data_IF_937762603126
#
_entry.id   IF_937762603126
#
_cell.length_a   1.000
_cell.length_b   1.000
_cell.length_c   1.000
_cell.angle_alpha   90.00
_cell.angle_beta   90.00
_cell.angle_gamma   90.00
#
_symmetry.space_group_name_H-M   'P 1'
#
loop_
_entity.id
_entity.type
_entity.pdbx_description
1 polymer ?
#
# COMPACT_ATOMS: atom_id res chain seq x y z
N UNK A 1 -11.14 -25.63 -2.60
CA UNK A 1 -11.09 -24.84 -3.82
C UNK A 1 -9.56 -24.32 -4.25
N UNK A 2 -9.54 -23.72 -4.96
CA UNK A 2 -8.09 -23.41 -5.42
C UNK A 2 -7.27 -22.09 -4.91
N UNK A 3 -6.16 -22.25 -4.31
CA UNK A 3 -5.28 -21.14 -3.21
C UNK A 3 -3.83 -21.06 -3.77
N UNK A 4 -3.45 -20.20 -3.69
CA UNK A 4 -1.93 -20.13 -3.62
C UNK A 4 -1.29 -20.16 -2.13
N UNK A 5 -0.84 -21.25 -2.25
CA UNK A 5 0.07 -21.43 -0.85
C UNK A 5 1.55 -21.06 -1.12
N UNK A 6 2.16 -21.28 0.13
CA UNK A 6 3.65 -21.03 1.07
C UNK A 6 3.69 -22.59 0.80
N UNK A 7 4.23 -23.87 -0.33
CA UNK A 7 4.50 -24.96 -0.16
C UNK A 7 5.76 -25.62 0.70
N UNK A 8 6.64 -24.94 0.89
CA UNK A 8 7.78 -24.80 1.98
C UNK A 8 8.28 -23.82 1.67
N UNK A 9 9.66 -24.68 2.88
CA UNK A 9 10.80 -23.20 3.63
C UNK A 9 11.86 -23.37 2.43
N UNK A 10 11.31 -22.74 1.29
CA UNK A 10 12.18 -22.62 0.01
C UNK A 10 12.02 -21.35 -0.69
N UNK A 11 12.39 -20.76 -2.11
CA UNK A 11 11.47 -20.04 -3.10
C UNK A 11 10.83 -20.84 -3.83
N UNK A 12 9.67 -19.73 -4.53
CA UNK A 12 8.56 -20.44 -4.90
C UNK A 12 7.26 -20.07 -4.13
N UNK A 13 5.98 -20.32 -4.95
CA UNK A 13 4.72 -20.26 -4.48
C UNK A 13 3.78 -21.41 -5.16
N UNK A 14 2.76 -22.27 -5.14
CA UNK A 14 2.39 -23.40 -5.65
C UNK A 14 0.71 -22.91 -5.57
N UNK A 15 0.21 -23.09 -6.76
CA UNK A 15 -1.62 -23.40 -6.51
C UNK A 15 -1.56 -24.61 -6.51
N UNK A 16 -2.70 -24.94 -5.08
CA UNK A 16 -3.33 -25.68 -4.78
C UNK A 16 -4.83 -26.14 -4.34
N UNK A 17 -5.35 -27.30 -4.53
CA UNK A 17 -6.34 -27.32 -3.81
C UNK A 17 -6.38 -27.52 -2.10
N UNK A 18 -7.60 -26.57 -1.25
CA UNK A 18 -7.16 -26.38 -0.07
C UNK A 18 -8.52 -26.51 -0.01
N UNK A 19 -8.58 -26.80 1.51
CA UNK A 19 -10.66 -26.03 2.46
C UNK A 19 -10.84 -24.99 2.14
N UNK A 20 -11.96 -24.98 1.69
CA UNK A 20 -12.76 -23.73 2.09
C UNK A 20 -12.73 -23.42 3.19
N UNK A 21 -13.06 -22.02 3.69
CA UNK A 21 -12.90 -21.46 4.96
C UNK A 21 -14.10 -21.36 5.64
N UNK A 22 -14.45 -21.99 6.79
CA UNK A 22 -15.42 -21.90 7.23
C UNK A 22 -15.92 -20.85 8.28
N UNK A 23 -16.74 -19.43 7.72
CA UNK A 23 -16.77 -18.65 8.46
C UNK A 23 -17.07 -18.68 9.91
N UNK A 24 -16.64 -17.96 11.15
CA UNK A 24 -17.22 -18.11 12.70
C UNK A 24 -18.32 -16.98 12.71
N UNK A 25 -18.97 -17.01 13.93
CA UNK A 25 -19.86 -16.28 14.22
C UNK A 25 -19.97 -14.55 14.08
N UNK A 26 -18.75 -14.52 13.74
CA UNK A 26 -18.50 -13.05 13.71
C UNK A 26 -17.72 -12.15 12.42
N UNK A 27 -17.55 -13.84 11.54
CA UNK A 27 -16.92 -13.65 10.37
C UNK A 27 -17.60 -13.19 8.84
N UNK A 28 -17.15 -12.98 7.92
CA UNK A 28 -17.52 -12.60 6.55
C UNK A 28 -16.95 -13.58 6.24
N UNK A 29 -17.94 -14.46 4.87
CA UNK A 29 -17.40 -15.17 3.40
C UNK A 29 -17.17 -14.54 2.72
N UNK A 30 -16.46 -14.61 1.72
CA UNK A 30 -16.08 -13.65 0.57
C UNK A 30 -15.26 -14.72 -0.39
N UNK A 31 -16.05 -14.47 -1.55
CA UNK A 31 -16.16 -14.93 -2.68
C UNK A 31 -14.59 -13.76 -3.71
N UNK A 32 -13.78 -14.19 -3.69
CA UNK A 32 -13.01 -13.76 -3.80
C UNK A 32 -13.00 -13.40 -5.58
N UNK A 33 -12.67 -11.89 -6.31
CA UNK A 33 -12.93 -11.58 -7.64
C UNK A 33 -11.45 -11.24 -8.23
N UNK A 34 -10.80 -10.32 -7.24
CA UNK A 34 -9.71 -9.82 -8.34
C UNK A 34 -8.80 -9.57 -6.90
N UNK A 35 -7.49 -10.23 -6.92
CA UNK A 35 -6.36 -9.51 -6.15
C UNK A 35 -5.28 -8.84 -6.65
N UNK A 36 -4.00 -8.52 -5.36
CA UNK A 36 -3.23 -8.11 -6.36
C UNK A 36 -1.79 -7.89 -5.44
N UNK A 37 -0.86 -8.11 -6.36
CA UNK A 37 0.64 -8.56 -5.65
C UNK A 37 1.14 -7.36 -5.08
N UNK A 38 1.52 -7.39 -4.24
CA UNK A 38 2.74 -6.87 -3.05
C UNK A 38 4.12 -6.98 -2.86
N UNK A 39 4.96 -6.04 -2.55
CA UNK A 39 6.23 -6.12 -2.37
C UNK A 39 6.22 -7.29 -1.26
N UNK A 40 5.49 -7.03 -0.42
CA UNK A 40 5.44 -8.39 0.69
C UNK A 40 5.45 -9.97 0.04
N UNK A 41 4.43 -10.30 -0.63
CA UNK A 41 4.17 -11.45 -1.62
C UNK A 41 5.49 -11.56 -2.19
N UNK A 42 6.58 -11.05 -2.93
CA UNK A 42 7.80 -11.01 -3.30
C UNK A 42 8.41 -11.71 -2.40
N UNK A 43 8.94 -11.03 -1.41
CA UNK A 43 9.67 -11.39 0.01
C UNK A 43 8.72 -12.78 0.17
N UNK A 44 8.17 -13.08 0.32
CA UNK A 44 7.40 -14.93 0.93
C UNK A 44 7.46 -15.43 -0.23
N UNK A 45 7.41 -15.22 -1.36
CA UNK A 45 7.98 -16.06 -2.81
C UNK A 45 9.58 -16.23 -2.50
N UNK A 46 9.94 -15.34 -2.52
CA UNK A 46 11.74 -14.87 -2.35
C UNK A 46 12.00 -16.14 -1.09
N UNK A 47 11.63 -16.43 -0.10
CA UNK A 47 11.72 -16.86 1.30
C UNK A 47 13.26 -16.28 1.67
N UNK A 48 13.24 -14.86 1.98
CA UNK A 48 14.06 -14.09 2.75
C UNK A 48 13.88 -14.31 3.63
N UNK A 49 15.18 -14.07 4.93
CA UNK A 49 15.27 -13.89 6.35
C UNK A 49 13.49 -13.59 6.79
N UNK A 50 13.38 -12.40 6.83
CA UNK A 50 12.14 -12.16 7.57
C UNK A 50 10.81 -13.66 6.67
N UNK A 51 10.47 -13.98 5.86
CA UNK A 51 9.41 -14.71 5.29
C UNK A 51 9.64 -15.83 5.98
N UNK A 52 11.04 -16.40 5.89
CA UNK A 52 11.29 -17.88 6.91
C UNK A 52 11.11 -17.51 8.18
N UNK A 53 11.18 -16.84 8.75
CA UNK A 53 10.64 -16.47 10.30
C UNK A 53 9.25 -16.49 10.95
N UNK A 54 8.75 -15.36 9.90
CA UNK A 54 7.64 -15.10 9.95
C UNK A 54 5.78 -16.17 9.68
N UNK A 55 6.49 -16.59 8.15
CA UNK A 55 4.99 -17.09 7.21
C UNK A 55 5.17 -18.47 7.83
N UNK A 56 3.72 -19.25 8.11
CA UNK A 56 3.30 -20.53 8.34
C UNK A 56 3.69 -21.03 6.74
N UNK A 57 4.55 -22.38 6.60
CA UNK A 57 4.79 -23.03 5.80
C UNK A 57 3.33 -23.84 5.10
N UNK A 58 3.03 -23.97 4.33
CA UNK A 58 1.48 -24.71 3.81
C UNK A 58 0.58 -23.54 3.89
N UNK A 59 0.67 -22.28 4.36
CA UNK A 59 -0.20 -20.94 4.54
C UNK A 59 -0.97 -20.58 3.12
N UNK A 60 -2.10 -20.12 2.76
CA UNK A 60 -2.81 -19.39 1.55
C UNK A 60 -2.10 -18.15 1.57
N UNK A 61 -1.11 -17.20 0.74
CA UNK A 61 -0.67 -15.81 0.79
C UNK A 61 -1.41 -15.08 0.56
N UNK A 62 -1.12 -13.83 -0.03
CA UNK A 62 -1.68 -12.50 -0.31
C UNK A 62 -2.79 -11.76 0.62
N UNK A 63 -2.72 -10.94 0.57
CA UNK A 63 -3.86 -9.55 1.35
C UNK A 63 -3.97 -8.49 1.20
N UNK A 64 -3.92 -8.27 -0.47
CA UNK A 64 -5.05 -7.59 -1.30
C UNK A 64 -5.67 -8.29 -2.17
N UNK A 65 -7.56 -7.72 -1.94
CA UNK A 65 -8.35 -8.12 -2.07
C UNK A 65 -10.13 -7.95 -2.41
N UNK A 66 -10.21 -8.10 -3.58
CA UNK A 66 -11.77 -7.63 -3.20
C UNK A 66 -12.52 -9.05 -3.74
N UNK A 67 -13.97 -8.78 -3.60
CA UNK A 67 -14.99 -9.70 -3.68
C UNK A 67 -16.40 -9.37 -3.77
N UNK A 68 -17.11 -10.63 -3.53
CA UNK A 68 -18.49 -10.67 -2.70
C UNK A 68 -18.76 -11.21 -1.65
N UNK A 69 -19.80 -10.49 -1.14
CA UNK A 69 -20.25 -11.59 0.11
C UNK A 69 -20.75 -12.79 -0.35
N UNK A 70 -20.66 -13.97 0.00
CA UNK A 70 -20.93 -15.38 0.03
C UNK A 70 -22.05 -15.53 1.26
N UNK A 71 -21.29 -15.30 2.27
CA UNK A 71 -21.96 -15.38 3.78
C UNK A 71 -21.69 -14.67 4.99
N UNK A 72 -22.42 -14.77 5.68
CA UNK A 72 -21.97 -14.21 6.79
C UNK A 72 -22.12 -14.71 8.37
N UNK A 73 -21.45 -14.97 8.85
CA UNK A 73 -21.86 -15.46 10.56
C UNK A 73 -22.73 -15.22 11.05
N UNK A 74 -23.26 -15.67 11.93
CA UNK A 74 -24.91 -15.72 12.61
C UNK A 74 -25.15 -14.47 13.73
N UNK A 75 -23.79 -13.57 13.79
CA UNK A 75 -23.49 -12.26 14.86
C UNK A 75 -23.40 -11.37 13.51
N UNK A 76 -23.30 -11.33 12.37
CA UNK A 76 -22.61 -9.90 11.87
C UNK A 76 -24.59 -9.69 11.20
N UNK A 77 -24.42 -8.30 11.12
CA UNK A 77 -25.63 -7.23 11.12
C UNK A 77 -25.12 -5.98 9.92
N UNK A 78 -23.80 -5.88 9.99
CA UNK A 78 -23.61 -4.64 9.14
C UNK A 78 -22.90 -5.12 7.75
N UNK A 79 -23.00 -5.83 6.71
CA UNK A 79 -22.96 -6.66 5.58
C UNK A 79 -23.67 -7.78 5.27
N UNK A 80 -24.02 -7.31 4.21
CA UNK A 80 -24.88 -7.87 3.35
C UNK A 80 -24.40 -8.93 2.83
N UNK A 81 -25.17 -10.56 2.29
CA UNK A 81 -24.87 -11.18 1.47
C UNK A 81 -24.90 -10.74 -0.19
N UNK A 82 -23.84 -10.97 -0.68
CA UNK A 82 -23.97 -10.15 -2.36
C UNK A 82 -23.54 -8.96 -2.67
N UNK A 83 -22.94 -8.50 -0.97
CA UNK A 83 -22.22 -7.01 -1.14
C UNK A 83 -20.97 -6.80 -2.18
N UNK A 84 -20.67 -5.89 -2.50
CA UNK A 84 -19.40 -5.73 -3.27
C UNK A 84 -18.38 -4.99 -1.97
N UNK A 85 -17.27 -6.10 -1.61
CA UNK A 85 -15.86 -5.22 -0.70
C UNK A 85 -14.81 -6.16 -0.90
N UNK A 86 -13.55 -5.06 0.00
CA UNK A 86 -12.84 -5.40 0.05
C UNK A 86 -12.25 -5.24 1.82
N UNK A 87 -11.17 -5.40 1.65
CA UNK A 87 -11.26 -5.55 3.55
C UNK A 87 -9.40 -5.49 3.97
N UNK A 88 -9.65 -4.63 5.07
CA UNK A 88 -8.09 -4.49 6.03
C UNK A 88 -7.78 -5.62 6.49
N UNK A 89 -6.51 -5.72 5.59
CA UNK A 89 -5.73 -6.94 6.13
C UNK A 89 -4.86 -7.02 7.44
N UNK A 90 -5.11 -6.11 8.73
CA UNK A 90 -4.53 -6.11 9.91
C UNK A 90 -6.02 -6.40 10.63
N UNK A 91 -5.50 -7.67 11.26
CA UNK A 91 -7.05 -8.24 12.28
C UNK A 91 -5.80 -7.53 13.74
N UNK A 92 -6.81 -6.67 14.27
CA UNK A 92 -6.23 -6.51 15.54
C UNK A 92 -7.25 -7.25 16.84
N UNK A 93 -6.18 -6.87 18.08
CA UNK A 93 -6.88 -7.54 19.41
C UNK A 93 -8.36 -7.01 19.84
N UNK A 94 -8.79 -6.27 19.71
CA UNK A 94 -9.58 -5.33 19.88
C UNK A 94 -9.40 -4.54 21.32
N UNK A 95 -8.73 -5.50 22.07
CA UNK A 95 -8.61 -5.20 24.04
C UNK A 95 -7.75 -4.59 24.39
N UNK A 96 -6.32 -4.11 23.41
CA UNK A 96 -5.22 -3.59 24.37
C UNK A 96 -5.42 -1.91 24.05
N UNK A 97 -4.37 -1.28 24.51
CA UNK A 97 -4.40 0.16 25.14
C UNK A 97 -4.82 0.87 23.66
N UNK A 98 -4.19 0.55 22.31
CA UNK A 98 -4.21 0.95 21.32
C UNK A 98 -5.55 0.83 20.75
N UNK A 99 -6.01 -0.18 21.03
CA UNK A 99 -7.27 -0.67 20.49
C UNK A 99 -8.46 -0.08 21.07
N UNK A 100 -8.94 0.20 22.29
CA UNK A 100 -9.61 0.54 23.01
C UNK A 100 -9.65 2.43 22.99
N UNK A 101 -8.00 2.92 22.53
CA UNK A 101 -8.13 4.07 22.37
C UNK A 101 -8.21 4.54 21.14
N UNK A 102 -9.50 4.01 19.75
CA UNK A 102 -9.42 3.70 18.86
C UNK A 102 -8.27 4.06 17.70
N UNK A 103 -7.43 3.97 18.08
CA UNK A 103 -5.85 3.85 17.11
C UNK A 103 -5.47 2.40 16.97
N UNK A 104 -6.39 1.74 16.08
CA UNK A 104 -6.50 -0.01 16.01
C UNK A 104 -5.10 -0.43 15.21
N UNK A 105 -5.10 0.51 14.21
CA UNK A 105 -3.53 0.08 13.50
C UNK A 105 -2.01 0.37 13.94
N UNK A 106 -2.35 0.84 15.19
CA UNK A 106 -0.66 0.52 15.79
C UNK A 106 -1.44 -0.68 17.20
N UNK A 107 -1.93 -1.34 17.07
CA UNK A 107 -1.99 -2.72 17.57
C UNK A 107 -0.99 -3.76 17.79
N UNK A 108 -0.44 -3.64 19.01
CA UNK A 108 0.74 -4.58 18.98
C UNK A 108 0.52 -5.88 18.51
N UNK A 109 -0.67 -6.44 18.65
CA UNK A 109 -0.97 -7.51 18.50
C UNK A 109 -1.45 -8.36 17.15
N UNK A 110 -1.24 -7.41 16.32
CA UNK A 110 -2.00 -7.29 14.73
C UNK A 110 -1.60 -8.69 14.12
N UNK A 111 -2.51 -9.65 13.40
CA UNK A 111 -2.27 -10.55 12.80
C UNK A 111 -2.30 -10.03 11.22
N UNK A 112 -2.15 -10.68 10.45
CA UNK A 112 -1.83 -10.29 9.15
C UNK A 112 -2.20 -11.16 8.35
N UNK A 113 -2.94 -10.79 7.52
CA UNK A 113 -3.98 -11.59 6.40
C UNK A 113 -2.80 -11.76 5.12
N UNK A 114 -2.69 -13.15 4.90
CA UNK A 114 -1.42 -13.67 4.21
C UNK A 114 -0.12 -13.79 4.65
N UNK A 115 -0.14 -13.50 5.89
CA UNK A 115 1.33 -12.99 6.67
C UNK A 115 0.76 -13.98 7.67
N UNK A 116 0.35 -13.94 8.89
CA UNK A 116 0.76 -15.29 10.13
C UNK A 116 -1.18 -15.60 9.99
N UNK A 117 -2.42 -15.23 8.92
CA UNK A 117 -3.18 -15.96 9.05
C UNK A 117 -3.41 -16.44 7.48
N UNK A 118 -4.03 -17.33 7.11
CA UNK A 118 -4.58 -17.67 5.66
C UNK A 118 -5.12 -15.91 4.79
N UNK A 119 -4.43 -16.42 3.89
CA UNK A 119 -4.98 -15.15 2.68
C UNK A 119 -5.67 -15.05 1.83
N UNK A 120 -5.70 -13.89 0.96
CA UNK A 120 -6.46 -14.05 -0.07
C UNK A 120 -6.45 -14.14 -1.76
N UNK A 121 -5.09 -15.09 -1.51
CA UNK A 121 -4.78 -15.48 -2.72
C UNK A 121 -5.79 -16.91 -3.11
N UNK A 122 -7.07 -17.12 -3.03
CA UNK A 122 -7.67 -18.28 -3.20
C UNK A 122 -8.86 -17.66 -3.81
N UNK A 123 -9.89 -18.57 -4.25
CA UNK A 123 -11.26 -18.49 -4.52
C UNK A 123 -12.39 -17.96 -3.77
N UNK A 124 -11.71 -18.38 -2.09
CA UNK A 124 -13.02 -17.85 -0.86
C UNK A 124 -11.44 -17.09 0.04
N UNK A 125 -12.23 -16.56 0.89
CA UNK A 125 -11.45 -15.67 2.23
C UNK A 125 -12.52 -15.71 3.44
N UNK A 126 -12.40 -15.50 4.47
CA UNK A 126 -13.02 -15.66 5.68
C UNK A 126 -12.24 -14.65 6.39
N UNK A 127 -12.82 -13.61 7.13
CA UNK A 127 -12.43 -12.51 7.80
C UNK A 127 -12.86 -12.03 8.34
N UNK A 128 -12.60 -11.04 9.95
CA UNK A 128 -14.14 -10.70 10.49
C UNK A 128 -14.69 -9.66 9.98
N UNK A 129 -15.87 -9.18 10.47
CA UNK A 129 -16.85 -8.32 9.29
C UNK A 129 -16.78 -6.98 9.63
N UNK A 130 -15.98 -6.72 10.61
CA UNK A 130 -15.11 -5.52 11.68
C UNK A 130 -14.05 -5.01 10.31
N UNK A 131 -13.29 -5.82 10.07
CA UNK A 131 -12.60 -5.73 8.60
C UNK A 131 -12.76 -5.56 7.27
N UNK A 132 -13.92 -5.52 6.76
CA UNK A 132 -14.74 -5.71 5.81
C UNK A 132 -15.24 -4.27 5.21
N UNK A 133 -14.45 -3.87 4.14
CA UNK A 133 -15.46 -2.41 3.89
C UNK A 133 -16.26 -2.51 2.58
N UNK A 134 -17.51 -2.37 2.43
CA UNK A 134 -18.20 -2.10 1.45
C UNK A 134 -18.21 -1.18 0.70
N UNK A 135 -17.48 -1.86 -0.48
CA UNK A 135 -17.29 -0.91 -1.79
C UNK A 135 -18.53 -0.21 -2.25
N UNK A 136 -18.59 1.33 -2.21
CA UNK A 136 -19.19 2.21 -2.83
C UNK A 136 -19.57 1.97 -4.49
N UNK A 137 -20.68 2.24 -5.17
CA UNK A 137 -21.34 1.17 -5.85
C UNK A 137 -20.31 1.61 -7.73
N UNK A 138 -19.82 2.85 -7.29
CA UNK A 138 -19.13 3.09 -8.63
C UNK A 138 -17.71 3.14 -8.61
N UNK A 139 -16.63 2.14 -7.50
CA UNK A 139 -15.82 1.64 -7.27
C UNK A 139 -15.85 0.46 -8.12
N UNK A 140 -14.92 0.11 -9.08
CA UNK A 140 -14.90 -1.28 -9.70
C UNK A 140 -14.06 -2.24 -9.13
N UNK A 141 -14.62 -3.57 -8.96
CA UNK A 141 -13.63 -4.67 -7.67
C UNK A 141 -12.62 -4.65 -7.91
N UNK A 142 -12.30 -4.67 -9.43
CA UNK A 142 -10.43 -4.65 -9.56
C UNK A 142 -9.79 -3.27 -8.74
N UNK A 143 -10.68 -2.36 -9.00
CA UNK A 143 -9.88 -0.85 -8.09
C UNK A 143 -9.66 -1.21 -6.58
N UNK A 144 -10.88 -2.13 -6.14
CA UNK A 144 -11.01 -2.57 -4.66
C UNK A 144 -9.72 -3.24 -4.39
N UNK A 145 -9.11 -4.43 -5.09
CA UNK A 145 -8.31 -5.14 -4.28
C UNK A 145 -6.91 -4.35 -4.12
N UNK A 146 -6.98 -3.23 -4.77
CA UNK A 146 -5.70 -1.72 -4.47
C UNK A 146 -6.03 -1.32 -3.41
N UNK A 147 -6.87 -1.14 -2.61
CA UNK A 147 -7.75 -0.40 -1.39
C UNK A 147 -6.45 -0.50 -0.57
N UNK A 148 -5.72 -1.63 -0.14
CA UNK A 148 -4.38 -1.70 1.21
C UNK A 148 -3.37 -0.76 0.54
N UNK A 149 -2.95 -0.74 -0.58
CA UNK A 149 -1.71 -0.20 -1.11
C UNK A 149 -2.00 1.47 -1.20
N UNK A 150 -3.57 1.69 -1.65
CA UNK A 150 -3.70 2.97 -1.57
C UNK A 150 -3.91 3.59 -0.19
N UNK A 151 -4.60 2.64 0.78
CA UNK A 151 -4.59 2.92 2.16
C UNK A 151 -3.49 3.82 2.56
N UNK A 152 -2.32 2.90 2.68
CA UNK A 152 -0.75 2.91 3.06
C UNK A 152 -0.28 4.72 2.34
N UNK A 153 -0.86 4.69 0.69
CA UNK A 153 -0.70 6.22 0.68
C UNK A 153 -1.15 7.41 0.97
N UNK A 154 -2.33 6.94 1.18
CA UNK A 154 -3.56 8.13 1.92
C UNK A 154 -3.24 8.12 3.42
N UNK A 155 -3.08 7.58 4.09
CA UNK A 155 -2.33 7.37 5.38
C UNK A 155 -1.05 8.48 5.86
N UNK A 156 -0.08 8.16 4.65
CA UNK A 156 1.36 8.77 4.39
C UNK A 156 0.95 10.26 4.15
N UNK A 157 0.22 10.39 2.87
CA UNK A 157 -0.81 11.85 2.38
C UNK A 157 -1.09 12.35 3.39
N UNK A 158 -2.01 12.22 3.98
CA UNK A 158 -2.76 12.94 5.36
C UNK A 158 -1.97 12.96 6.47
N UNK A 159 -0.48 12.34 6.53
CA UNK A 159 -0.09 12.71 7.81
C UNK A 159 0.56 14.14 8.37
N UNK A 160 0.05 14.91 7.11
CA UNK A 160 0.48 16.43 7.05
C UNK A 160 -0.31 17.08 6.29
N UNK A 161 -0.84 18.74 6.66
CA UNK A 161 -1.54 19.27 5.76
C UNK A 161 -0.35 19.62 4.11
N UNK A 162 -1.25 19.23 2.64
CA UNK A 162 0.10 19.45 1.82
C UNK A 162 -0.67 20.71 1.40
N UNK A 163 -1.62 21.31 1.15
CA UNK A 163 -2.60 22.39 0.60
C UNK A 163 -1.75 23.15 0.39
N UNK A 164 -1.50 23.54 -0.83
CA UNK A 164 -0.54 24.66 -1.38
C UNK A 164 1.09 24.58 -0.80
N UNK A 165 1.45 23.54 -0.06
CA UNK A 165 2.88 23.13 -0.27
C UNK A 165 3.43 22.48 -1.81
N UNK A 166 4.98 22.58 -1.68
CA UNK A 166 5.68 22.06 -2.21
C UNK A 166 5.81 20.69 -1.65
N UNK A 167 5.84 19.57 -2.42
CA UNK A 167 5.88 18.24 -2.10
C UNK A 167 6.57 17.45 -2.62
N UNK A 168 8.07 16.95 -1.87
CA UNK A 168 8.97 15.97 -2.92
C UNK A 168 8.53 14.22 -2.62
N UNK A 169 8.31 13.26 -3.06
CA UNK A 169 8.01 11.94 -2.93
C UNK A 169 9.13 11.30 -3.43
N UNK A 170 9.53 10.54 -2.27
CA UNK A 170 11.14 9.66 -3.04
C UNK A 170 10.36 8.23 -3.48
N UNK A 171 10.54 7.29 -4.72
CA UNK A 171 9.82 6.14 -4.84
C UNK A 171 8.83 6.51 -5.95
N UNK A 172 8.88 6.04 -7.11
CA UNK A 172 7.87 5.95 -7.86
C UNK A 172 7.50 5.03 -8.03
N UNK A 173 7.55 3.82 -6.61
CA UNK A 173 6.59 2.31 -7.01
C UNK A 173 4.96 2.45 -6.70
N UNK A 174 4.11 2.10 -6.94
CA UNK A 174 3.11 1.88 -7.07
C UNK A 174 2.30 2.69 -5.99
N UNK A 175 3.12 2.48 -4.66
CA UNK A 175 2.28 3.45 -3.70
C UNK A 175 2.55 4.96 -3.50
N UNK A 176 3.74 5.07 -3.97
CA UNK A 176 4.14 6.37 -4.44
C UNK A 176 3.64 7.60 -5.97
N UNK A 177 3.34 6.50 -6.82
CA UNK A 177 2.39 7.38 -7.68
C UNK A 177 1.04 7.06 -7.19
N UNK A 178 0.02 6.72 -6.43
CA UNK A 178 -1.04 6.66 -5.85
C UNK A 178 -0.66 8.11 -4.99
N UNK A 179 0.38 7.98 -3.98
CA UNK A 179 0.83 9.40 -3.38
C UNK A 179 0.74 10.84 -3.96
N UNK A 180 1.55 10.77 -5.39
CA UNK A 180 1.19 11.70 -6.13
C UNK A 180 -0.29 12.40 -6.40
N UNK A 181 -0.96 11.11 -6.64
CA UNK A 181 -2.63 11.26 -7.34
C UNK A 181 -3.06 12.19 -6.14
N UNK A 182 -2.58 11.82 -4.71
CA UNK A 182 -3.67 12.09 -3.93
C UNK A 182 -3.12 13.56 -3.51
N UNK A 183 -1.66 13.49 -3.53
CA UNK A 183 -1.19 15.12 -2.94
C UNK A 183 -1.80 16.18 -4.22
N UNK A 184 -1.60 15.49 -5.27
CA UNK A 184 -2.55 16.75 -6.47
C UNK A 184 -3.59 17.05 -6.37
N UNK A 185 -4.37 15.73 -6.23
CA UNK A 185 -6.31 15.71 -5.87
C UNK A 185 -6.41 16.86 -4.97
N UNK A 186 -5.52 16.75 -3.96
CA UNK A 186 -5.98 17.97 -2.25
C UNK A 186 -5.28 18.94 -2.50
N UNK A 187 -4.98 19.29 -3.47
CA UNK A 187 -4.00 20.84 -3.36
C UNK A 187 -2.58 20.90 -3.32
N UNK A 188 -1.59 20.32 -3.08
CA UNK A 188 -0.21 20.86 -3.39
C UNK A 188 -0.07 21.91 -3.82
N UNK A 189 0.95 22.63 -3.90
CA UNK A 189 1.48 23.47 -4.68
C UNK A 189 2.35 22.71 -6.28
N UNK A 190 3.11 22.18 -5.54
CA UNK A 190 4.03 21.27 -6.89
C UNK A 190 4.11 19.48 -6.07
N UNK A 191 3.94 18.71 -6.54
CA UNK A 191 4.32 17.42 -6.65
C UNK A 191 5.66 16.50 -7.33
N UNK A 192 6.35 16.89 -7.28
CA UNK A 192 7.96 16.31 -7.47
C UNK A 192 8.06 14.87 -7.02
N UNK A 193 8.08 14.06 -7.90
CA UNK A 193 8.55 12.26 -7.46
C UNK A 193 10.14 11.92 -8.44
N UNK A 194 10.36 11.61 -7.38
CA UNK A 194 11.59 10.87 -7.71
C UNK A 194 11.84 9.03 -7.70
N UNK A 195 12.74 8.57 -8.80
CA UNK A 195 12.72 7.29 -9.19
C UNK A 195 14.25 7.36 -9.69
N UNK A 196 14.58 6.15 -10.12
CA UNK A 196 15.95 6.01 -11.13
C UNK A 196 15.16 5.14 -12.66
N UNK A 197 14.22 4.36 -11.83
CA UNK A 197 13.54 3.43 -13.08
C UNK A 197 12.19 4.47 -13.99
N UNK A 198 12.88 4.52 -15.47
CA UNK A 198 11.96 5.63 -16.32
C UNK A 198 10.52 5.00 -16.28
N UNK A 199 10.26 4.06 -16.68
CA UNK A 199 9.00 3.37 -16.22
C UNK A 199 7.82 3.78 -15.25
N UNK A 200 8.63 3.69 -14.35
CA UNK A 200 7.72 4.01 -13.33
C UNK A 200 7.82 5.95 -13.10
N UNK A 201 8.41 6.37 -13.52
CA UNK A 201 8.47 8.12 -13.46
C UNK A 201 7.34 8.53 -14.59
N UNK A 202 7.30 7.34 -15.49
CA UNK A 202 6.44 8.28 -16.55
C UNK A 202 4.84 7.64 -16.04
N UNK A 203 4.81 6.07 -15.25
CA UNK A 203 3.58 6.33 -14.50
C UNK A 203 3.09 7.40 -13.31
N UNK A 204 3.93 7.56 -13.02
CA UNK A 204 3.87 8.70 -11.67
C UNK A 204 3.33 10.25 -12.39
N UNK A 205 4.07 10.62 -13.54
CA UNK A 205 3.32 11.64 -14.39
C UNK A 205 2.22 11.22 -15.24
N UNK A 206 1.75 10.54 -15.12
CA UNK A 206 0.13 10.31 -15.73
C UNK A 206 -0.65 10.36 -14.52
N UNK A 207 -0.40 10.23 -13.28
CA UNK A 207 -1.07 9.99 -11.81
C UNK A 207 -0.35 11.36 -11.05
N UNK A 208 -0.12 12.20 -11.77
CA UNK A 208 -0.57 13.61 -11.28
C UNK A 208 0.77 14.68 -10.41
N UNK A 209 2.20 13.80 -11.02
CA UNK A 209 3.29 14.44 -10.23
C UNK A 209 3.01 15.95 -11.69
N UNK A 210 3.91 16.57 -10.87
CA UNK A 210 4.33 18.26 -11.50
C UNK A 210 5.31 18.11 -11.95
N UNK A 211 6.51 17.37 -11.92
CA UNK A 211 8.00 17.04 -12.28
C UNK A 211 8.04 15.45 -11.61
N UNK A 212 8.45 14.88 -12.43
CA UNK A 212 8.97 13.47 -12.20
C UNK A 212 10.45 13.36 -12.58
N UNK A 213 11.61 12.88 -11.49
CA UNK A 213 12.99 13.56 -11.61
C UNK A 213 13.82 11.87 -11.42
N UNK A 214 14.29 11.95 -12.77
CA UNK A 214 15.17 10.65 -12.62
C UNK A 214 17.12 11.02 -11.90
N UNK A 215 16.96 11.10 -10.45
CA UNK A 215 17.60 11.14 -9.58
C UNK A 215 19.65 10.97 -9.92
N UNK A 216 19.56 9.28 -10.94
CA UNK A 216 20.90 9.49 -11.34
C UNK A 216 20.97 10.09 -12.13
N UNK A 217 20.43 11.50 -12.98
CA UNK A 217 20.89 12.01 -14.13
C UNK A 217 20.74 13.74 -13.61
N UNK A 218 20.00 13.98 -12.87
CA UNK A 218 19.12 15.44 -12.43
C UNK A 218 19.26 15.95 -10.94
N UNK A 219 20.00 16.39 -10.53
CA UNK A 219 19.92 17.14 -9.26
C UNK A 219 18.70 18.01 -8.62
N UNK A 220 18.13 17.33 -7.64
CA UNK A 220 17.00 18.45 -7.35
C UNK A 220 16.80 19.56 -7.07
N UNK A 221 18.22 20.58 -6.46
CA UNK A 221 18.82 21.52 -6.83
C UNK A 221 18.35 22.32 -8.53
N UNK A 222 18.53 21.96 -9.50
CA UNK A 222 18.08 21.98 -10.41
C UNK A 222 16.55 22.09 -10.76
N UNK A 223 16.28 21.23 -10.00
CA UNK A 223 14.20 21.02 -10.38
C UNK A 223 13.86 22.05 -9.47
N UNK A 224 14.38 22.40 -7.79
CA UNK A 224 13.66 23.64 -7.06
C UNK A 224 13.88 24.75 -8.01
N UNK A 225 14.75 24.86 -8.82
CA UNK A 225 15.44 26.09 -9.58
C UNK A 225 14.58 26.66 -10.52
N UNK A 226 13.69 25.50 -11.05
CA UNK A 226 12.87 25.54 -12.57
C UNK A 226 11.29 26.06 -11.86
N UNK A 227 11.21 25.58 -10.54
CA UNK A 227 9.74 25.67 -10.17
C UNK A 227 9.66 26.54 -8.61
N UNK A 228 10.85 27.72 -8.94
CA UNK A 228 10.70 28.65 -8.22
C UNK A 228 10.42 28.40 -6.46
N UNK A 229 11.18 26.97 -6.27
CA UNK A 229 10.90 26.15 -4.72
C UNK A 229 12.49 27.10 -4.20
N UNK A 230 12.12 28.31 -3.24
CA UNK A 230 13.56 29.32 -2.67
C UNK A 230 13.91 28.26 -2.09
N UNK A 231 13.12 28.15 -0.86
CA UNK A 231 13.50 27.68 0.19
C UNK A 231 13.43 26.14 0.72
N UNK A 232 13.12 25.08 0.12
CA UNK A 232 13.20 23.71 0.02
C UNK A 232 11.42 23.20 0.28
N UNK A 233 11.71 22.09 0.21
CA UNK A 233 10.50 21.59 0.08
C UNK A 233 9.62 21.51 1.18
N UNK A 234 8.44 21.60 1.33
CA UNK A 234 7.87 21.86 2.51
C UNK A 234 7.13 20.21 3.13
N UNK A 235 6.98 19.01 2.29
CA UNK A 235 6.97 18.14 2.64
C UNK A 235 7.47 17.03 1.98
N UNK A 236 7.88 16.04 2.57
CA UNK A 236 8.76 15.12 2.17
C UNK A 236 7.61 13.59 2.15
N UNK A 237 7.93 12.68 1.19
CA UNK A 237 6.86 11.51 1.40
C UNK A 237 8.19 10.08 0.91
N UNK A 238 8.63 9.18 1.92
CA UNK A 238 9.83 8.74 1.72
C UNK A 238 8.87 7.63 1.34
N UNK A 239 8.80 7.14 0.05
CA UNK A 239 8.00 5.93 0.11
C UNK A 239 9.14 4.51 -0.65
N UNK A 240 10.53 4.72 -0.42
CA UNK A 240 11.44 4.11 -1.49
C UNK A 240 11.97 3.09 -0.48
N UNK A 241 12.01 3.79 0.49
CA UNK A 241 13.13 2.42 1.78
C UNK A 241 14.47 2.35 0.87
N UNK A 242 15.21 3.41 -0.06
CA UNK A 242 16.17 3.10 -0.13
C UNK A 242 17.21 4.62 0.78
N UNK A 243 18.43 4.41 1.42
CA UNK A 243 18.92 5.01 2.18
C UNK A 243 19.28 6.29 1.41
N UNK A 244 19.74 6.24 0.34
CA UNK A 244 19.91 7.37 -0.76
C UNK A 244 19.04 8.45 -1.21
N UNK A 245 17.63 8.10 -0.89
CA UNK A 245 16.73 8.75 -1.33
C UNK A 245 16.48 9.54 -0.41
N UNK A 246 16.75 8.64 1.12
CA UNK A 246 16.35 9.98 2.40
C UNK A 246 17.46 10.96 2.37
N UNK A 247 18.71 10.27 2.49
CA UNK A 247 19.94 11.46 2.18
C UNK A 247 19.69 12.31 1.50
N UNK A 248 19.23 12.32 0.03
CA UNK A 248 19.11 13.23 -1.07
C UNK A 248 17.68 14.19 -0.55
N UNK A 249 16.91 13.89 0.69
CA UNK A 249 15.52 14.57 0.61
C UNK A 249 15.94 15.49 2.22
N UNK A 250 16.86 15.11 2.68
CA UNK A 250 17.19 15.90 3.89
C UNK A 250 17.55 17.66 3.65
N UNK A 251 18.51 17.17 2.85
CA UNK A 251 19.28 18.98 2.46
C UNK A 251 18.22 19.94 1.75
N UNK A 252 17.02 18.78 1.19
CA UNK A 252 16.40 19.92 -0.05
C UNK A 252 15.24 20.29 1.00
N UNK A 253 14.83 19.69 2.18
CA UNK A 253 13.31 20.55 3.17
C UNK A 253 14.51 21.81 3.14
N UNK A 254 12.87 22.15 3.85
CA UNK A 254 12.74 23.51 4.22
C UNK A 254 13.07 23.93 5.81
N UNK A 255 13.28 25.01 6.34
CA UNK A 255 13.67 25.10 7.81
C UNK A 255 11.93 24.49 8.46
N UNK A 256 11.94 23.60 9.25
CA UNK A 256 10.75 23.28 9.84
C UNK A 256 9.62 22.33 8.80
N UNK A 257 10.52 21.75 8.28
CA UNK A 257 9.94 21.12 7.05
C UNK A 257 9.43 19.26 7.50
N UNK A 258 8.76 18.88 7.14
CA UNK A 258 8.00 17.39 7.38
C UNK A 258 7.55 16.42 6.83
N UNK A 259 8.59 15.38 7.46
CA UNK A 259 8.50 14.08 6.08
C UNK A 259 8.50 12.83 7.02
N UNK A 260 7.11 12.22 5.86
CA UNK A 260 6.40 11.25 6.18
C UNK A 260 7.49 9.67 6.03
N UNK A 261 7.28 8.92 6.60
CA UNK A 261 8.35 8.06 6.33
C UNK A 261 7.93 6.51 6.31
N UNK A 262 7.26 5.98 4.87
CA UNK A 262 6.56 4.76 4.94
C UNK A 262 7.53 3.48 4.07
N UNK A 263 8.62 3.91 3.33
CA UNK A 263 9.53 2.90 2.71
C UNK A 263 10.14 2.19 3.84
N UNK A 264 10.18 0.91 3.93
CA UNK A 264 11.27 -0.05 4.85
C UNK A 264 12.82 0.28 4.70
N UNK A 265 13.18 1.19 5.40
CA UNK A 265 14.96 1.22 5.45
C UNK A 265 15.54 -0.31 6.25
N UNK A 266 16.55 -0.58 5.78
CA UNK A 266 17.17 -1.11 6.20
C UNK A 266 18.00 -1.12 7.67
N UNK A 267 18.03 -1.60 8.76
CA UNK A 267 18.48 -1.50 9.99
C UNK A 267 18.90 -0.42 10.29
N UNK A 268 20.39 -0.39 9.38
CA UNK A 268 21.76 -0.04 9.73
C UNK A 268 21.83 1.60 8.98
N UNK A 269 20.83 2.36 8.55
CA UNK A 269 21.00 3.56 7.97
C UNK A 269 21.34 5.09 8.83
N UNK A 270 22.69 5.26 8.34
CA UNK A 270 22.95 6.38 9.13
C UNK A 270 22.36 7.66 8.17
N UNK A 271 22.49 8.78 8.81
CA UNK A 271 22.07 10.10 8.11
C UNK A 271 22.22 10.84 8.50
N UNK A 272 22.62 11.99 7.90
CA UNK A 272 23.16 13.30 8.42
C UNK A 272 22.07 14.21 9.72
N UNK A 273 22.16 13.41 10.92
CA UNK A 273 21.57 14.29 11.76
C UNK A 273 21.95 16.02 12.11
N UNK A 274 22.85 16.41 11.89
CA UNK A 274 22.85 17.83 12.00
C UNK A 274 21.97 18.89 10.99
N UNK A 275 21.31 17.85 9.80
CA UNK A 275 20.39 18.61 8.85
C UNK A 275 19.13 18.39 9.61
N UNK A 276 18.70 17.44 10.23
CA UNK A 276 17.72 17.53 11.10
C UNK A 276 17.17 18.17 11.85
N UNK A 277 18.51 18.26 12.88
CA UNK A 277 18.58 19.45 14.05
C UNK A 277 18.56 20.83 13.60
N UNK A 278 19.40 21.37 12.37
CA UNK A 278 19.46 22.60 12.20
C UNK A 278 18.20 23.25 11.65
N UNK A 279 17.57 22.30 10.70
CA UNK A 279 16.57 22.81 10.02
C UNK A 279 14.97 22.47 10.91
N UNK A 280 15.03 21.91 11.79
CA UNK A 280 13.98 21.56 12.94
C UNK A 280 12.61 20.70 11.96
N UNK A 281 13.81 19.70 10.87
CA UNK A 281 12.91 18.90 10.86
C UNK A 281 11.90 17.55 11.60
N UNK A 282 10.91 17.28 11.29
CA UNK A 282 9.89 16.24 11.80
C UNK A 282 10.09 15.10 10.76
N UNK A 283 10.53 14.26 11.27
CA UNK A 283 10.16 12.73 10.92
C UNK A 283 9.33 11.86 11.38
N UNK A 284 8.25 11.18 10.88
CA UNK A 284 6.97 10.89 11.27
C UNK A 284 7.00 9.25 10.24
N UNK A 285 7.30 7.81 10.81
CA UNK A 285 6.72 7.10 10.75
C UNK A 285 5.55 6.93 10.56
N UNK A 286 4.64 5.77 9.78
CA UNK A 286 3.81 5.51 8.76
C UNK A 286 4.00 4.01 8.82
N UNK A 287 2.81 3.30 9.62
CA UNK A 287 2.83 2.16 9.58
C UNK A 287 0.74 2.01 9.26
N UNK A 288 0.67 1.06 8.33
CA UNK A 288 -0.49 0.71 7.61
C UNK A 288 -1.30 2.07 7.13
N UNK A 289 -2.56 1.62 7.76
CA UNK A 289 -3.81 2.65 7.60
C UNK A 289 -4.51 3.00 9.07
N UNK A 290 -5.21 3.96 8.86
CA UNK A 290 -5.91 4.74 10.33
C UNK A 290 -7.13 3.73 10.03
N UNK A 291 -7.54 2.30 10.60
CA UNK A 291 -8.64 1.79 10.66
C UNK A 291 -9.46 3.08 11.56
N UNK A 292 -10.73 3.28 11.04
CA UNK A 292 -11.36 3.03 9.66
C UNK A 292 -11.41 4.44 8.77
N UNK A 293 -10.95 5.50 9.46
CA UNK A 293 -10.97 6.51 9.00
C UNK A 293 -10.12 6.83 7.74
N UNK A 294 -8.76 6.21 7.33
CA UNK A 294 -7.76 6.31 6.04
C UNK A 294 -9.51 5.76 4.44
N UNK A 295 -9.90 4.08 5.36
CA UNK A 295 -10.97 3.86 4.52
C UNK A 295 -12.02 4.66 4.26
N UNK A 296 -12.90 5.40 4.53
CA UNK A 296 -13.73 6.55 4.56
C UNK A 296 -13.12 7.19 3.60
N UNK A 297 -11.99 8.13 3.32
CA UNK A 297 -11.23 9.56 3.18
C UNK A 297 -10.74 8.70 1.32
N UNK A 298 -10.62 7.39 1.69
CA UNK A 298 -10.37 6.89 0.12
C UNK A 298 -11.47 6.64 -0.66
N UNK A 299 -12.45 6.44 0.11
CA UNK A 299 -13.74 6.56 -0.73
C UNK A 299 -14.43 7.78 -1.29
N UNK A 300 -14.10 9.28 -0.70
CA UNK A 300 -14.55 10.38 -0.47
C UNK A 300 -13.76 10.88 -1.57
N UNK A 301 -12.43 10.23 -2.17
CA UNK A 301 -11.28 11.25 -3.00
C UNK A 301 -12.23 10.11 -4.44
N UNK A 302 -12.43 9.35 -4.22
CA UNK A 302 -13.12 8.59 -5.64
C UNK A 302 -14.03 8.90 -5.67
N UNK A 303 -15.15 9.28 -5.23
CA UNK A 303 -16.31 10.43 -5.20
C UNK A 303 -15.97 11.47 -5.66
N UNK A 304 -14.96 12.25 -5.35
CA UNK A 304 -14.57 13.57 -5.51
C UNK A 304 -13.62 13.84 -7.00
N UNK A 305 -13.66 12.61 -7.53
CA UNK A 305 -12.83 12.52 -9.16
C UNK A 305 -11.58 12.15 -9.24
N UNK A 306 -11.04 11.65 -7.90
CA UNK A 306 -9.26 10.91 -7.94
C UNK A 306 -9.81 9.38 -8.71
N UNK A 307 -8.76 9.58 -9.99
CA UNK A 307 -8.82 8.67 -10.80
C UNK A 307 -7.78 7.12 -10.26
N UNK A 308 -7.10 6.28 -9.81
CA UNK A 308 -6.38 6.21 -9.75
C UNK A 308 -6.11 4.70 -10.75
N UNK A 309 -7.03 4.29 -11.75
CA UNK A 309 -6.86 3.33 -12.74
C UNK A 309 -5.60 3.36 -13.26
N UNK A 310 -5.07 4.05 -13.89
CA UNK A 310 -3.67 3.95 -14.71
C UNK A 310 -3.17 3.45 -13.44
N UNK A 311 -2.98 3.11 -12.29
CA UNK A 311 -1.80 2.63 -11.60
C UNK A 311 -1.74 1.16 -11.20
N UNK A 312 -3.02 0.20 -12.11
CA UNK A 312 -2.99 -1.09 -12.75
C UNK A 312 -2.51 -1.70 -14.01
N UNK A 313 -1.21 -1.75 -13.91
CA UNK A 313 -0.82 -2.01 -15.49
C UNK A 313 -0.90 -3.00 -15.86
N UNK A 314 -0.84 -4.14 -15.55
CA UNK A 314 -1.32 -5.67 -15.69
C UNK A 314 -2.51 -6.24 -15.11
N UNK A 315 -2.73 -7.31 -15.62
CA UNK A 315 -3.72 -8.39 -15.11
C UNK A 315 -3.66 -9.83 -15.26
N UNK A 316 -3.95 -10.34 -14.73
CA UNK A 316 -3.40 -12.18 -15.42
C UNK A 316 -4.91 -12.83 -14.82
N UNK A 317 -4.99 -13.70 -15.14
CA UNK A 317 -5.76 -14.80 -14.54
C UNK A 317 -5.12 -15.36 -13.44
N UNK A 318 -5.68 -15.78 -12.26
CA UNK A 318 -4.79 -16.61 -11.27
C UNK A 318 -4.08 -17.56 -11.48
N UNK A 319 -4.01 -18.61 -12.60
CA UNK A 319 -3.54 -19.55 -12.69
C UNK A 319 -2.33 -18.98 -13.65
N UNK A 320 -1.85 -17.38 -13.91
CA UNK A 320 -0.53 -17.51 -14.64
C UNK A 320 0.22 -16.37 -13.42
N UNK A 321 0.06 -16.81 -12.11
CA UNK A 321 0.59 -16.20 -11.01
C UNK A 321 2.11 -15.95 -11.48
N UNK A 322 3.31 -16.62 -11.60
CA UNK A 322 3.95 -17.09 -12.11
C UNK A 322 4.82 -15.77 -12.55
N UNK A 323 3.59 -15.71 -13.92
CA UNK A 323 4.11 -14.64 -14.69
C UNK A 323 3.94 -12.98 -14.12
N UNK A 324 2.55 -13.26 -13.65
CA UNK A 324 2.65 -12.01 -12.45
C UNK A 324 3.50 -11.56 -11.48
N UNK A 325 4.34 -12.22 -10.94
CA UNK A 325 5.41 -12.06 -10.25
C UNK A 325 6.44 -11.91 -11.01
N UNK A 326 6.60 -12.57 -11.92
CA UNK A 326 7.90 -11.82 -13.08
C UNK A 326 7.52 -10.56 -13.73
N UNK A 327 6.32 -10.38 -13.82
CA UNK A 327 6.16 -8.78 -14.40
C UNK A 327 6.56 -7.99 -13.05
N UNK A 328 6.07 -8.05 -11.92
CA UNK A 328 6.58 -7.28 -10.50
C UNK A 328 7.70 -7.15 -10.56
N UNK A 329 8.97 -8.17 -10.68
CA UNK A 329 10.00 -8.08 -10.43
C UNK A 329 10.69 -7.55 -11.57
N UNK A 330 10.32 -7.18 -12.92
CA UNK A 330 10.96 -6.87 -13.68
C UNK A 330 10.79 -5.17 -13.83
N UNK A 331 9.93 -4.85 -12.49
CA UNK A 331 9.90 -3.42 -12.14
C UNK A 331 9.39 -2.76 -13.32
N UNK A 332 8.99 -3.08 -14.71
CA UNK A 332 8.48 -2.59 -15.29
C UNK A 332 6.70 -2.58 -15.40
N UNK A 333 6.56 -2.34 -14.30
CA UNK A 333 4.78 -2.51 -13.69
C UNK A 333 4.27 -1.57 -12.92
N UNK A 334 3.32 -1.13 -12.55
CA UNK A 334 2.58 -0.67 -11.16
C UNK A 334 2.07 -1.60 -10.75
N UNK A 335 0.52 -1.50 -10.24
CA UNK A 335 -0.24 -2.70 -9.76
C UNK A 335 -0.81 -3.71 -10.65
N UNK A 336 0.05 -4.90 -10.56
CA UNK A 336 -0.36 -6.20 -11.01
C UNK A 336 -1.57 -7.22 -10.13
N UNK A 337 -2.59 -7.00 -10.96
CA UNK A 337 -4.01 -8.00 -10.47
C UNK A 337 -4.09 -9.23 -11.09
N UNK A 338 -4.38 -10.03 -10.21
CA UNK A 338 -4.67 -11.68 -10.44
C UNK A 338 -6.66 -11.78 -10.55
N UNK A 339 -6.74 -12.05 -11.66
CA UNK A 339 -8.50 -12.42 -11.83
C UNK A 339 -8.71 -14.02 -11.63
N UNK A 340 -9.69 -13.91 -10.74
CA UNK A 340 -10.17 -15.23 -9.74
C UNK A 340 -11.46 -15.66 -10.49
N UNK A 341 -12.34 -14.81 -11.77
CA UNK A 341 -13.41 -15.15 -11.96
C UNK A 341 -13.41 -16.31 -12.93
#
# INVERSE_FOLDING_TARGET
MRAIIKPGPRPGLEMAEVEPPEPGPNDVLIDVRYTSICGTDLHIHDWDEWAAETIPVGMTVGHEFSGIVAAVGSAVTDVDVGSRVTGEGHITCGHCRNCRAGRRHLCPNTLGVGVNRAGAFAEQIAIPAQNVFVLPDHVPLELGSIFDPFGNATHTVLAFDLTAEDVLITGAGPIGCMAAAIASHIGARNVVVTDVNPYRLELASQLGATVTVDVSQTELDTVMADLDIREGFDIGLEMSGAPAALRSMLPVMIHGGRIALLGLLPDDVAIDWSKVIFKSLTLQGIYGREMYDTWYKMGVFLEGGLDLSPVITHRFPADEFETAFDTVRSGLSGKVVLDWT
#
